data_IF_981195985314
#
_entry.id   IF_981195985314
#
_cell.length_a   1.000
_cell.length_b   1.000
_cell.length_c   1.000
_cell.angle_alpha   90.00
_cell.angle_beta   90.00
_cell.angle_gamma   90.00
#
_symmetry.space_group_name_H-M   'P 1'
#
loop_
_entity.id
_entity.type
_entity.pdbx_description
1 polymer ?
#
# COMPACT_ATOMS: atom_id res chain seq x y z
N UNK A 1 7.80 -14.52 14.07
CA UNK A 1 6.85 -13.46 13.89
C UNK A 1 6.82 -13.46 12.14
N UNK A 2 5.52 -13.31 11.56
CA UNK A 2 5.69 -13.19 9.80
C UNK A 2 5.58 -11.79 9.95
N UNK A 3 6.70 -11.14 9.67
CA UNK A 3 6.89 -9.82 9.04
C UNK A 3 6.45 -9.49 7.74
N UNK A 4 4.93 -8.65 7.48
CA UNK A 4 4.12 -8.32 6.60
C UNK A 4 4.73 -7.08 6.08
N UNK A 5 4.26 -7.08 4.60
CA UNK A 5 4.77 -5.38 3.70
C UNK A 5 3.53 -4.75 4.03
N UNK A 6 3.16 -3.72 4.46
CA UNK A 6 1.71 -2.66 4.07
C UNK A 6 2.30 -1.75 2.70
N UNK A 7 1.32 -2.20 1.68
CA UNK A 7 1.01 -1.12 0.27
C UNK A 7 -0.12 -0.06 1.15
N UNK A 8 0.27 1.25 1.43
CA UNK A 8 -0.21 2.03 2.07
C UNK A 8 -1.02 2.83 0.31
N UNK A 9 -2.17 3.47 0.59
CA UNK A 9 -2.38 4.70 -0.72
C UNK A 9 -3.42 5.49 -0.12
N UNK A 10 -2.99 6.81 -1.30
CA UNK A 10 -3.94 7.88 -0.96
C UNK A 10 -4.70 7.56 -2.48
N UNK A 11 -5.78 8.03 -2.31
CA UNK A 11 -6.69 8.06 -3.68
C UNK A 11 -8.00 9.12 -3.53
N UNK A 12 -8.24 9.57 -4.36
CA UNK A 12 -9.65 10.39 -4.65
C UNK A 12 -10.47 9.74 -5.29
N UNK A 13 -9.93 9.05 -6.31
CA UNK A 13 -11.28 8.46 -7.53
C UNK A 13 -11.02 7.01 -7.60
N UNK A 14 -10.40 6.72 -6.58
CA UNK A 14 -10.01 4.72 -6.79
C UNK A 14 -8.93 4.45 -7.74
N UNK A 15 -8.67 5.25 -8.67
CA UNK A 15 -7.23 4.82 -9.44
C UNK A 15 -5.66 4.31 -9.09
N UNK A 16 -5.79 4.87 -8.14
CA UNK A 16 -4.74 4.48 -7.06
C UNK A 16 -4.65 2.68 -6.04
N UNK A 17 -6.00 3.04 -5.69
CA UNK A 17 -6.25 1.79 -4.73
C UNK A 17 -5.94 0.66 -6.16
N UNK A 18 -6.46 0.86 -6.91
CA UNK A 18 -6.07 -0.26 -8.15
C UNK A 18 -4.86 -0.60 -8.25
N UNK A 19 -4.33 0.12 -8.65
CA UNK A 19 -2.82 -0.15 -8.85
C UNK A 19 -2.47 -0.43 -7.60
N UNK A 20 -2.41 -0.08 -6.40
CA UNK A 20 -2.17 -0.95 -4.97
C UNK A 20 -2.46 -2.04 -4.69
N UNK A 21 -3.53 -2.14 -5.28
CA UNK A 21 -4.37 -4.01 -5.29
C UNK A 21 -3.63 -4.63 -6.37
N UNK A 22 -3.24 -4.12 -7.60
CA UNK A 22 -2.10 -4.87 -8.25
C UNK A 22 -0.45 -5.15 -7.53
N UNK A 23 -0.06 -4.38 -6.95
CA UNK A 23 1.11 -3.93 -6.26
C UNK A 23 1.21 -5.08 -5.28
N UNK A 24 -0.23 -5.24 -4.40
CA UNK A 24 -0.32 -5.98 -3.71
C UNK A 24 -0.38 -7.74 -3.77
N UNK A 25 -0.93 -8.00 -5.08
CA UNK A 25 -1.09 -9.40 -5.57
C UNK A 25 0.30 -9.70 -6.31
N UNK A 26 1.38 -8.88 -6.65
CA UNK A 26 2.50 -9.05 -6.95
C UNK A 26 3.29 -9.55 -5.81
N UNK A 27 3.14 -8.36 -4.81
CA UNK A 27 3.84 -8.97 -3.87
C UNK A 27 3.71 -10.79 -3.38
N UNK A 28 2.48 -11.09 -2.87
CA UNK A 28 1.53 -11.69 -2.51
C UNK A 28 2.19 -12.92 -3.46
N UNK A 29 2.14 -13.19 -4.87
CA UNK A 29 2.67 -14.13 -6.00
C UNK A 29 4.14 -14.00 -5.79
N UNK A 30 4.89 -13.17 -5.19
CA UNK A 30 6.47 -13.74 -4.56
C UNK A 30 6.43 -14.18 -3.14
N UNK A 31 5.35 -14.45 -2.61
CA UNK A 31 5.22 -14.85 -1.46
C UNK A 31 5.34 -14.52 -0.39
N UNK A 32 5.40 -13.24 -0.09
CA UNK A 32 4.69 -11.93 0.84
C UNK A 32 3.63 -12.24 1.78
N UNK A 33 3.78 -11.82 2.80
CA UNK A 33 2.52 -11.02 3.59
C UNK A 33 2.57 -10.09 3.37
N UNK A 34 0.77 -9.45 3.11
CA UNK A 34 0.59 -7.78 2.61
C UNK A 34 -0.69 -7.57 3.40
N UNK A 35 -0.65 -6.54 3.25
CA UNK A 35 -1.54 -5.95 3.73
C UNK A 35 -2.27 -4.39 3.15
N UNK A 36 -3.22 -4.39 2.88
CA UNK A 36 -3.52 -3.03 2.17
C UNK A 36 -4.38 -2.13 2.68
N UNK A 37 -4.31 -0.93 3.16
CA UNK A 37 -4.77 0.13 3.46
C UNK A 37 -4.75 1.65 3.05
N UNK A 38 -6.16 2.08 3.08
CA UNK A 38 -5.79 3.72 2.96
C UNK A 38 -4.80 4.53 3.89
N UNK A 39 -4.14 5.51 3.19
CA UNK A 39 -2.98 6.16 4.34
C UNK A 39 -3.65 6.59 5.51
N UNK A 40 -4.90 7.13 5.44
CA UNK A 40 -5.31 7.78 6.69
C UNK A 40 -5.81 7.17 7.59
N UNK A 41 -5.88 5.64 7.25
CA UNK A 41 -6.52 4.72 8.46
C UNK A 41 -5.23 3.86 9.11
N UNK A 42 -4.13 4.38 8.20
CA UNK A 42 -2.54 3.56 9.07
C UNK A 42 -2.27 4.57 10.02
N UNK A 43 -2.38 3.48 11.23
CA UNK A 43 -1.85 4.35 12.66
C UNK A 43 -0.65 4.05 13.39
N UNK A 44 -0.74 2.95 12.87
CA UNK A 44 1.04 1.96 13.35
C UNK A 44 2.05 1.40 12.31
N UNK A 45 2.99 1.47 12.20
CA UNK A 45 3.85 0.91 11.42
C UNK A 45 4.25 -0.79 11.68
N UNK A 46 4.06 -0.53 13.41
CA UNK A 46 5.09 -1.35 14.18
C UNK A 46 4.68 -3.07 13.50
N UNK A 47 5.56 -4.33 13.35
CA UNK A 47 5.40 -5.07 12.55
C UNK A 47 5.01 -5.03 11.38
N UNK A 48 5.64 -4.20 10.56
CA UNK A 48 6.07 -4.15 9.14
C UNK A 48 7.35 -4.05 8.64
N UNK A 49 7.89 -5.13 8.16
CA UNK A 49 9.39 -5.16 7.47
C UNK A 49 9.43 -3.87 6.09
N UNK A 50 8.45 -3.68 5.65
CA UNK A 50 8.21 -2.38 4.63
C UNK A 50 6.90 -2.02 4.05
N UNK A 51 6.90 -0.91 3.46
CA UNK A 51 6.44 0.13 3.02
C UNK A 51 6.18 0.09 1.75
N UNK A 52 5.16 -0.04 1.04
CA UNK A 52 4.97 0.47 -0.55
C UNK A 52 3.79 1.41 0.06
N UNK A 53 4.00 2.66 -0.90
CA UNK A 53 3.07 4.22 -0.61
C UNK A 53 3.02 4.90 -1.83
N UNK A 54 1.53 4.48 -2.02
CA UNK A 54 0.93 4.71 -4.15
C UNK A 54 0.41 6.45 -3.45
N UNK A 55 0.49 7.06 -4.26
CA UNK A 55 -0.76 8.28 -4.18
C UNK A 55 -0.77 8.76 -5.65
N UNK A 56 -2.02 9.52 -5.65
CA UNK A 56 -2.49 9.95 -7.16
C UNK A 56 -1.20 11.40 -7.66
N UNK A 57 -1.14 11.57 -8.19
CA UNK A 57 -0.36 13.01 -9.03
C UNK A 57 -1.47 13.95 -9.14
N UNK A 58 -1.32 14.98 -8.88
CA UNK A 58 -2.31 16.55 -9.01
C UNK A 58 -1.55 17.78 -8.64
N UNK A 59 -1.34 17.88 -10.26
CA UNK A 59 -0.49 19.66 -10.64
C UNK A 59 0.89 19.43 -9.55
N UNK A 60 1.37 18.26 -9.84
CA UNK A 60 2.81 18.39 -9.67
C UNK A 60 2.66 17.87 -8.04
N UNK A 61 2.10 17.50 -7.54
CA UNK A 61 1.52 17.49 -6.27
C UNK A 61 1.73 15.80 -5.91
N UNK A 62 2.33 15.43 -4.72
CA UNK A 62 2.35 13.98 -4.45
C UNK A 62 1.64 14.58 -2.45
#
# INVERSE_FOLDING_TARGET
MSTSVLVGYATRYGSTQEVAEAVAATLRECGLAVDIQLMREVRTLAGYSAVVLGAPLYMFHW
#
